data_IF_096617430477
#
_entry.id   IF_096617430477
#
_cell.length_a   1.000
_cell.length_b   1.000
_cell.length_c   1.000
_cell.angle_alpha   90.00
_cell.angle_beta   90.00
_cell.angle_gamma   90.00
#
_symmetry.space_group_name_H-M   'P 1'
#
loop_
_entity.id
_entity.type
_entity.pdbx_description
1 polymer ?
#
# COMPACT_ATOMS: atom_id res chain seq x y z
N UNK A 1 -0.91 18.53 -5.87
CA UNK A 1 -1.36 19.18 -6.95
C UNK A 1 -1.77 18.24 -8.01
N UNK A 2 -1.17 17.29 -8.42
CA UNK A 2 -1.32 16.36 -9.47
C UNK A 2 -2.99 15.42 -8.97
N UNK A 3 -3.65 15.86 -7.65
CA UNK A 3 -4.74 14.94 -7.13
C UNK A 3 -5.14 13.51 -6.77
N UNK A 4 -3.40 12.90 -6.13
CA UNK A 4 -3.33 11.41 -5.10
C UNK A 4 -3.54 12.15 -3.91
N UNK A 5 -4.07 11.69 -3.35
CA UNK A 5 -4.50 11.03 -1.53
C UNK A 5 -4.33 10.43 -1.17
N UNK A 6 -3.79 9.35 -2.10
CA UNK A 6 -2.69 7.87 -0.89
C UNK A 6 -1.72 8.37 -1.31
N UNK A 7 -0.74 8.19 0.10
CA UNK A 7 0.55 7.96 -0.05
C UNK A 7 0.90 6.85 0.90
N UNK A 8 2.51 6.03 -0.07
CA UNK A 8 3.03 5.05 0.43
C UNK A 8 4.54 5.10 0.63
N UNK A 9 4.91 4.83 1.97
CA UNK A 9 6.44 4.65 2.31
C UNK A 9 6.72 4.02 2.98
N UNK A 10 7.43 3.64 3.69
CA UNK A 10 8.41 2.35 4.78
C UNK A 10 9.51 2.99 5.26
N UNK A 11 9.64 2.55 6.26
CA UNK A 11 11.51 2.71 7.00
C UNK A 11 12.14 2.58 5.80
N UNK A 12 12.37 1.03 5.18
CA UNK A 12 13.71 0.82 4.29
C UNK A 12 13.97 1.56 3.31
N UNK A 13 12.67 2.07 2.92
CA UNK A 13 12.84 3.06 1.50
C UNK A 13 13.60 4.22 1.59
N UNK A 14 14.13 4.93 3.06
CA UNK A 14 14.78 6.16 3.82
C UNK A 14 14.53 6.99 3.06
N UNK A 15 13.50 7.76 2.70
CA UNK A 15 12.94 8.79 2.07
C UNK A 15 11.30 9.33 3.10
N UNK A 16 11.41 8.70 4.46
CA UNK A 16 10.13 9.49 5.22
C UNK A 16 10.60 10.61 5.41
N UNK A 17 11.48 11.38 5.91
CA UNK A 17 11.59 12.57 6.01
C UNK A 17 11.16 13.73 4.60
N UNK A 18 11.70 12.79 3.37
CA UNK A 18 11.53 13.66 2.29
C UNK A 18 9.63 13.93 1.56
N UNK A 19 9.37 12.41 1.70
CA UNK A 19 8.02 12.02 2.08
C UNK A 19 7.26 13.64 2.92
N UNK A 20 7.53 13.69 3.92
CA UNK A 20 7.09 14.70 5.02
C UNK A 20 7.01 15.76 4.31
N UNK A 21 7.94 16.28 4.20
CA UNK A 21 8.34 17.70 3.55
C UNK A 21 7.73 17.57 2.28
N UNK A 22 7.12 16.71 1.23
CA UNK A 22 6.12 16.77 -0.18
C UNK A 22 4.88 17.17 0.54
N UNK A 23 4.28 16.43 1.92
CA UNK A 23 2.91 16.40 2.43
C UNK A 23 2.75 17.60 2.89
N UNK A 24 3.77 18.16 3.69
CA UNK A 24 3.20 19.40 4.21
C UNK A 24 3.74 20.68 3.50
N UNK A 25 4.44 20.56 1.60
CA UNK A 25 4.02 21.75 0.80
C UNK A 25 3.19 21.04 0.03
N UNK A 26 2.72 20.09 0.04
CA UNK A 26 1.43 19.99 -1.11
C UNK A 26 0.29 20.30 0.01
N UNK A 27 -0.21 20.41 1.41
CA UNK A 27 -1.13 20.58 2.55
C UNK A 27 -0.99 22.68 1.73
N UNK A 28 0.70 23.00 1.93
CA UNK A 28 0.25 24.19 2.00
C UNK A 28 -0.05 25.08 0.23
N UNK A 29 0.11 24.17 -0.47
CA UNK A 29 -0.20 25.00 -2.10
C UNK A 29 -1.37 24.27 -2.06
N UNK A 30 -2.22 23.95 -1.41
CA UNK A 30 -3.91 23.45 -1.98
C UNK A 30 -4.29 24.02 -0.59
N UNK A 31 -5.69 23.90 -1.03
CA UNK A 31 -6.89 23.98 0.30
C UNK A 31 -7.13 22.52 1.13
N UNK A 32 -6.11 21.54 0.98
CA UNK A 32 -6.26 20.48 1.43
C UNK A 32 -5.93 20.33 3.06
N UNK A 33 -6.51 19.51 3.91
CA UNK A 33 -5.95 19.22 5.37
C UNK A 33 -5.56 17.82 5.15
N UNK A 34 -4.84 17.18 6.23
CA UNK A 34 -3.89 16.28 6.55
C UNK A 34 -5.10 14.94 6.45
N UNK A 35 -6.60 15.40 6.42
CA UNK A 35 -7.84 14.61 6.73
C UNK A 35 -7.87 13.67 5.62
N UNK A 36 -7.92 14.65 4.51
CA UNK A 36 -7.75 14.48 2.74
C UNK A 36 -6.71 13.69 2.37
N UNK A 37 -5.60 13.35 3.55
CA UNK A 37 -4.64 12.48 2.95
C UNK A 37 -4.46 11.70 3.30
N UNK A 38 -4.46 9.95 2.82
CA UNK A 38 -4.53 8.71 3.24
C UNK A 38 -2.63 8.01 3.40
N UNK A 39 -1.68 8.12 4.45
CA UNK A 39 -0.58 8.36 4.55
C UNK A 39 -0.58 7.19 5.25
N UNK A 40 0.48 6.00 4.25
CA UNK A 40 0.77 4.79 4.99
C UNK A 40 2.17 4.69 5.27
N UNK A 41 3.00 3.93 6.05
CA UNK A 41 4.27 4.04 6.38
C UNK A 41 4.38 2.21 6.47
N UNK A 42 5.56 1.74 6.60
CA UNK A 42 5.59 -0.02 7.05
C UNK A 42 7.31 0.22 7.97
N UNK A 43 6.30 -0.87 9.21
CA UNK A 43 7.60 -1.44 9.53
C UNK A 43 8.20 -2.23 9.25
N UNK A 44 9.70 -1.98 9.12
CA UNK A 44 11.00 -2.97 9.20
C UNK A 44 11.59 -4.08 9.89
N UNK A 45 11.53 -5.27 9.29
CA UNK A 45 11.57 -6.32 10.69
C UNK A 45 10.38 -6.77 11.22
N UNK A 46 10.36 -8.16 11.04
CA UNK A 46 9.03 -8.75 11.47
C UNK A 46 9.56 -9.31 13.25
N UNK A 47 10.33 -9.40 13.32
CA UNK A 47 10.70 -9.82 14.78
C UNK A 47 11.15 -9.28 15.91
N UNK A 48 10.40 -7.55 15.32
CA UNK A 48 10.69 -6.78 16.49
C UNK A 48 9.66 -7.44 17.92
N UNK A 49 10.63 -6.72 19.52
CA UNK A 49 9.70 -6.91 20.75
C UNK A 49 8.53 -5.60 20.18
N UNK A 50 8.00 -5.95 21.49
CA UNK A 50 6.76 -4.70 21.23
C UNK A 50 7.50 -3.17 21.60
N UNK A 51 8.14 -2.72 22.19
CA UNK A 51 9.08 -1.65 22.79
C UNK A 51 9.69 -1.40 21.44
N UNK A 52 10.45 -2.48 20.75
CA UNK A 52 11.19 -1.67 19.28
C UNK A 52 10.02 -1.10 18.20
N UNK A 53 9.18 -2.24 18.21
CA UNK A 53 8.05 -1.82 17.54
C UNK A 53 7.27 -0.34 17.76
N UNK A 54 7.19 0.04 18.72
CA UNK A 54 6.46 1.53 19.13
C UNK A 54 7.71 2.38 18.58
N UNK A 55 8.64 2.08 19.36
CA UNK A 55 10.01 3.17 19.14
C UNK A 55 10.18 2.94 17.31
N UNK A 56 9.95 2.46 16.39
CA UNK A 56 10.29 2.28 15.21
C UNK A 56 9.09 3.60 14.51
N UNK A 57 7.90 2.64 15.26
CA UNK A 57 6.27 3.67 14.97
C UNK A 57 6.98 5.33 15.13
N UNK A 58 6.93 5.34 16.10
CA UNK A 58 7.65 6.98 16.83
C UNK A 58 8.08 7.29 15.85
N UNK A 59 9.48 6.79 15.39
CA UNK A 59 10.56 7.38 14.49
C UNK A 59 9.95 7.84 13.31
N UNK A 60 9.13 6.94 12.62
CA UNK A 60 8.49 7.14 11.43
C UNK A 60 7.75 8.44 11.48
N UNK A 61 6.76 8.86 12.69
CA UNK A 61 6.02 9.60 12.73
C UNK A 61 6.74 11.02 12.59
N UNK A 62 8.16 11.15 13.66
CA UNK A 62 8.87 11.93 13.56
C UNK A 62 9.39 12.91 11.63
N UNK A 63 10.30 11.43 11.46
CA UNK A 63 10.23 11.94 10.16
C UNK A 63 9.41 12.22 9.22
N UNK A 64 8.23 11.73 8.84
CA UNK A 64 6.97 12.08 8.65
C UNK A 64 6.41 13.83 8.89
N UNK A 65 6.69 14.00 9.95
CA UNK A 65 6.29 14.74 10.68
C UNK A 65 4.88 14.89 10.70
N UNK A 66 4.75 14.00 11.06
CA UNK A 66 2.80 13.75 11.34
C UNK A 66 2.37 13.21 12.80
N UNK A 67 1.40 13.04 13.07
CA UNK A 67 0.54 12.97 14.19
C UNK A 67 0.28 11.63 14.56
N UNK A 68 0.05 11.12 13.49
CA UNK A 68 -0.86 9.27 13.41
C UNK A 68 -0.93 9.07 11.71
N UNK A 69 -0.98 7.92 11.60
CA UNK A 69 -1.12 7.00 10.33
C UNK A 69 -2.38 6.78 9.87
N UNK A 70 -2.54 7.11 8.55
CA UNK A 70 -3.88 6.53 8.17
C UNK A 70 -4.01 4.91 8.16
N UNK A 71 -2.72 4.27 7.31
CA UNK A 71 -2.30 2.58 7.71
C UNK A 71 -1.02 2.38 8.19
N UNK A 72 -0.45 1.62 9.01
CA UNK A 72 0.54 1.07 9.31
C UNK A 72 0.96 -0.60 9.45
N UNK A 73 1.72 -0.56 8.52
CA UNK A 73 1.63 -2.23 8.13
C UNK A 73 2.95 -3.06 8.65
N UNK A 74 3.11 -4.45 8.69
CA UNK A 74 4.17 -5.18 8.72
C UNK A 74 4.56 -5.42 7.28
N UNK A 75 6.00 -4.78 7.15
CA UNK A 75 6.42 -5.11 5.64
C UNK A 75 6.28 -6.67 5.05
N UNK A 76 7.30 -7.19 5.81
CA UNK A 76 7.61 -8.94 5.40
C UNK A 76 6.94 -9.65 6.45
N UNK A 77 6.40 -11.06 6.48
CA UNK A 77 6.14 -11.74 7.64
C UNK A 77 7.71 -12.60 8.60
N UNK A 78 8.71 -12.25 7.58
CA UNK A 78 9.55 -12.62 8.08
C UNK A 78 9.91 -14.17 8.21
N UNK A 79 10.88 -15.10 8.46
CA UNK A 79 11.16 -16.57 8.27
C UNK A 79 10.90 -17.10 9.51
N UNK A 80 10.79 -16.74 10.76
CA UNK A 80 10.06 -17.33 12.16
C UNK A 80 8.80 -17.21 12.74
N UNK A 81 7.99 -16.32 11.28
CA UNK A 81 6.49 -16.09 11.92
C UNK A 81 6.55 -15.45 13.63
N UNK A 82 7.78 -14.28 14.00
CA UNK A 82 7.83 -13.67 14.49
C UNK A 82 7.61 -12.46 14.89
N UNK A 83 6.36 -12.31 13.97
CA UNK A 83 5.56 -10.84 14.66
C UNK A 83 4.26 -10.58 15.24
N UNK A 84 4.43 -12.20 16.02
CA UNK A 84 3.43 -11.37 17.36
C UNK A 84 3.65 -10.26 18.23
N UNK A 85 4.49 -9.98 19.03
CA UNK A 85 5.22 -9.16 19.24
C UNK A 85 4.39 -7.76 18.51
N UNK A 86 5.29 -7.28 17.08
CA UNK A 86 4.95 -6.33 16.77
C UNK A 86 3.27 -5.96 16.26
N UNK A 87 2.79 -7.21 16.29
CA UNK A 87 1.41 -7.01 15.74
C UNK A 87 0.51 -6.82 17.22
N UNK A 88 0.85 -7.07 18.03
CA UNK A 88 0.17 -6.24 19.53
C UNK A 88 0.03 -5.30 19.70
N UNK A 89 1.84 -4.58 19.41
CA UNK A 89 1.67 -2.82 19.39
C UNK A 89 0.89 -2.42 18.59
N UNK A 90 1.09 -2.69 16.89
CA UNK A 90 0.49 -2.16 16.28
C UNK A 90 -1.15 -1.96 16.96
N UNK A 91 -1.77 -2.83 17.52
CA UNK A 91 -3.10 -3.42 17.68
C UNK A 91 -3.08 -2.03 18.69
N UNK A 92 -2.37 -1.90 19.79
CA UNK A 92 -2.31 -0.78 20.92
C UNK A 92 -1.97 0.56 20.52
N UNK A 93 -1.44 1.07 19.36
CA UNK A 93 -1.19 2.21 18.84
C UNK A 93 -2.52 2.58 18.04
N UNK A 94 -3.33 1.48 17.22
CA UNK A 94 -4.31 1.47 16.73
C UNK A 94 -6.00 1.65 17.55
N UNK A 95 -5.59 0.88 18.71
CA UNK A 95 -6.29 1.49 20.34
C UNK A 95 -6.73 3.09 20.51
N UNK A 96 -4.82 3.14 20.48
CA UNK A 96 -4.99 4.65 21.14
C UNK A 96 -5.03 5.56 20.38
N UNK A 97 -5.44 5.51 19.04
CA UNK A 97 -6.24 6.28 17.34
C UNK A 97 -4.67 7.12 16.91
N UNK A 98 -3.55 6.26 17.26
CA UNK A 98 -2.10 6.84 16.55
C UNK A 98 -1.91 6.46 15.11
N UNK A 99 -2.79 5.07 14.64
CA UNK A 99 -3.25 4.47 13.41
C UNK A 99 -4.50 4.10 13.25
N UNK A 100 -4.99 4.65 12.15
CA UNK A 100 -6.52 4.51 11.84
C UNK A 100 -6.76 2.82 11.03
N UNK A 101 -5.65 2.60 10.67
CA UNK A 101 -5.49 0.71 10.25
C UNK A 101 -4.92 -0.13 10.36
N UNK A 102 -4.67 -0.92 10.68
CA UNK A 102 -3.23 -2.02 10.47
C UNK A 102 -3.65 -2.80 9.48
N UNK A 103 -2.40 -3.07 9.11
CA UNK A 103 -2.74 -4.31 7.89
C UNK A 103 -1.07 -5.31 8.18
N UNK A 104 -0.88 -5.56 6.78
CA UNK A 104 0.46 -6.74 6.20
C UNK A 104 0.85 -6.48 4.93
N UNK A 105 2.07 -6.97 4.89
CA UNK A 105 2.54 -6.47 3.50
C UNK A 105 3.18 -8.52 3.85
N UNK A 106 2.86 -8.89 2.13
CA UNK A 106 3.54 -9.69 1.36
C UNK A 106 3.13 -11.50 2.71
N UNK A 107 2.32 -11.08 3.38
CA UNK A 107 1.44 -12.46 4.46
C UNK A 107 0.74 -13.37 2.65
N UNK A 108 1.38 -14.84 3.07
CA UNK A 108 0.71 -15.87 2.35
C UNK A 108 -0.42 -16.02 3.44
N UNK A 109 -1.48 -17.09 3.20
CA UNK A 109 -2.18 -17.64 3.73
C UNK A 109 -1.72 -18.11 5.02
N UNK A 110 -0.54 -18.82 5.10
CA UNK A 110 0.01 -19.70 5.85
C UNK A 110 0.26 -18.77 7.27
N UNK A 111 0.88 -17.70 6.79
CA UNK A 111 1.08 -16.36 7.66
C UNK A 111 -0.02 -15.92 8.39
N UNK A 112 -1.39 -15.50 7.85
CA UNK A 112 -2.40 -14.86 7.95
C UNK A 112 -2.97 -15.91 9.22
N UNK A 113 -3.31 -17.31 8.57
CA UNK A 113 -3.58 -18.30 9.79
C UNK A 113 -2.92 -18.15 10.83
N UNK A 114 -1.96 -18.41 11.31
CA UNK A 114 -0.97 -18.33 12.17
C UNK A 114 -1.36 -16.85 12.89
N UNK A 115 -1.19 -15.18 12.03
CA UNK A 115 -1.53 -14.48 13.15
C UNK A 115 -3.11 -14.19 13.42
N UNK A 116 -3.80 -15.00 12.58
CA UNK A 116 -5.38 -15.32 13.37
C UNK A 116 -5.11 -16.26 14.72
N UNK A 117 -4.51 -16.78 14.89
CA UNK A 117 -5.09 -17.75 16.33
C UNK A 117 -4.22 -16.84 17.48
N UNK A 118 -3.99 -15.16 17.88
CA UNK A 118 -3.14 -14.62 18.33
C UNK A 118 -4.15 -12.65 18.25
N UNK A 119 -4.44 -12.70 16.87
CA UNK A 119 -4.73 -10.88 17.10
C UNK A 119 -6.36 -10.74 17.38
N UNK A 120 -6.57 -9.93 17.97
CA UNK A 120 -7.61 -9.38 18.26
C UNK A 120 -8.31 -8.44 17.33
N UNK A 121 -7.49 -7.94 16.39
CA UNK A 121 -7.84 -7.07 14.81
C UNK A 121 -7.51 -7.90 13.88
N UNK A 122 -8.57 -8.05 12.95
CA UNK A 122 -7.72 -8.71 11.84
C UNK A 122 -7.46 -7.48 10.85
N UNK A 123 -6.08 -8.28 10.23
CA UNK A 123 -5.91 -6.73 9.02
C UNK A 123 -6.98 -5.93 8.17
N UNK A 124 -6.45 -4.76 8.10
CA UNK A 124 -7.69 -4.21 6.78
C UNK A 124 -6.77 -3.96 5.45
N UNK A 125 -5.64 -4.58 5.58
CA UNK A 125 -4.93 -4.73 4.19
C UNK A 125 -4.06 -5.76 4.60
N UNK A 126 -3.77 -6.64 2.87
CA UNK A 126 -2.89 -7.14 2.63
C UNK A 126 -2.03 -6.53 0.88
N UNK A 127 -1.07 -5.64 1.49
CA UNK A 127 -0.06 -4.88 0.67
C UNK A 127 0.63 -6.43 -0.30
N UNK A 128 0.38 -6.81 -1.99
CA UNK A 128 1.48 -7.72 -2.06
C UNK A 128 1.71 -7.49 -3.57
N UNK A 129 2.79 -8.37 -4.41
CA UNK A 129 2.92 -8.19 -5.96
C UNK A 129 2.07 -8.66 -6.01
N UNK A 130 1.13 -7.40 -7.37
CA UNK A 130 -0.09 -8.07 -8.07
C UNK A 130 -0.15 -7.71 -9.39
N UNK A 131 0.22 -8.15 -10.42
CA UNK A 131 0.03 -8.06 -11.65
C UNK A 131 -0.47 -8.56 -12.73
N UNK A 132 -0.86 -8.73 -14.17
CA UNK A 132 -1.57 -9.31 -15.04
C UNK A 132 -0.53 -10.81 -15.22
N UNK A 133 0.31 -10.55 -15.02
CA UNK A 133 0.86 -12.28 -14.88
C UNK A 133 1.42 -12.79 -13.27
N UNK A 134 0.84 -12.13 -12.33
CA UNK A 134 1.58 -12.28 -10.86
C UNK A 134 -0.30 -12.40 -10.32
N UNK A 135 -1.39 -12.82 -10.90
CA UNK A 135 -3.14 -12.41 -10.15
C UNK A 135 -3.01 -12.77 -8.92
N UNK A 136 -2.55 -13.56 -8.37
CA UNK A 136 -2.32 -14.16 -6.93
C UNK A 136 -3.94 -14.56 -6.85
N UNK A 137 -5.03 -15.39 -7.43
CA UNK A 137 -6.23 -15.41 -6.99
C UNK A 137 -6.54 -16.00 -6.15
N UNK A 138 -5.82 -17.17 -5.71
CA UNK A 138 -5.82 -18.24 -4.30
C UNK A 138 -6.36 -17.29 -2.95
N UNK A 139 -4.67 -16.47 -3.11
CA UNK A 139 -4.74 -15.43 -2.35
C UNK A 139 -5.73 -14.48 -2.01
N UNK A 140 -5.82 -14.01 -3.33
CA UNK A 140 -6.94 -12.96 -3.23
C UNK A 140 -8.22 -13.54 -2.88
N UNK A 141 -8.65 -14.61 -3.28
CA UNK A 141 -10.16 -15.10 -2.59
C UNK A 141 -10.41 -15.57 -1.28
N UNK A 142 -8.84 -16.32 -0.40
CA UNK A 142 -8.61 -16.38 0.88
C UNK A 142 -9.20 -14.61 1.47
N UNK A 143 -8.14 -13.68 1.09
CA UNK A 143 -8.18 -12.47 1.92
C UNK A 143 -10.01 -11.62 1.53
N UNK A 144 -9.98 -11.69 1.20
CA UNK A 144 -11.98 -11.49 0.22
C UNK A 144 -12.62 -12.27 1.42
N UNK A 145 -12.30 -13.24 1.49
CA UNK A 145 -12.92 -14.05 3.10
C UNK A 145 -13.02 -13.49 3.47
N UNK A 146 -12.34 -12.98 4.34
CA UNK A 146 -11.78 -12.60 5.45
C UNK A 146 -12.28 -10.85 5.63
N UNK A 147 -12.74 -10.69 4.84
CA UNK A 147 -12.65 -8.76 4.97
C UNK A 147 -11.20 -8.26 4.75
N UNK A 148 -10.34 -8.66 4.07
CA UNK A 148 -8.81 -8.37 3.85
C UNK A 148 -8.78 -7.41 2.70
N UNK A 149 -8.48 -6.23 2.25
CA UNK A 149 -8.53 -5.62 1.53
C UNK A 149 -6.99 -5.56 0.54
N UNK A 150 -7.41 -6.00 -1.00
CA UNK A 150 -5.92 -6.24 -1.57
C UNK A 150 -5.43 -4.84 -2.20
N UNK A 151 -4.15 -4.49 -1.45
CA UNK A 151 -3.30 -3.50 -2.66
C UNK A 151 -2.34 -4.27 -3.16
N UNK A 152 -1.92 -3.52 -4.51
CA UNK A 152 -0.88 -3.91 -5.05
C UNK A 152 0.18 -2.98 -5.46
N UNK A 153 1.77 -3.72 -4.96
CA UNK A 153 2.75 -3.25 -5.33
C UNK A 153 3.67 -3.70 -6.18
N UNK A 154 4.35 -3.01 -7.46
CA UNK A 154 4.45 -3.33 -8.63
C UNK A 154 3.65 -3.49 -10.02
N UNK A 155 2.70 -2.75 -9.86
CA UNK A 155 1.79 -3.00 -10.68
C UNK A 155 1.59 -3.38 -12.07
N UNK A 156 2.80 -2.69 -12.20
CA UNK A 156 3.41 -2.43 -13.83
C UNK A 156 4.76 -3.53 -14.24
N UNK A 157 4.75 -4.45 -12.85
CA UNK A 157 6.68 -5.26 -13.04
C UNK A 157 7.69 -4.77 -13.26
N UNK A 158 7.42 -3.30 -12.83
CA UNK A 158 9.13 -2.87 -12.76
C UNK A 158 8.82 -2.26 -14.39
N UNK A 159 7.73 -1.61 -14.83
CA UNK A 159 7.71 -1.12 -16.44
C UNK A 159 7.91 -2.47 -17.59
N UNK A 160 8.14 -4.03 -17.24
CA UNK A 160 8.14 -4.90 -18.06
C UNK A 160 6.92 -5.70 -18.68
N UNK A 161 5.96 -5.16 -18.25
CA UNK A 161 4.83 -5.07 -18.84
C UNK A 161 4.56 -4.09 -19.96
N UNK A 162 4.66 -2.86 -19.95
CA UNK A 162 4.58 -2.07 -20.42
C UNK A 162 4.86 -1.98 -22.54
N UNK A 163 5.78 -3.13 -23.11
CA UNK A 163 5.85 -3.68 -23.90
C UNK A 163 5.27 -4.90 -24.77
N UNK A 164 4.41 -5.65 -23.47
CA UNK A 164 3.10 -6.62 -23.85
C UNK A 164 2.54 -6.42 -25.21
N UNK A 165 3.02 -7.62 -25.75
CA UNK A 165 1.79 -7.22 -27.41
C UNK A 165 0.52 -7.15 -27.08
N UNK A 166 -0.04 -8.03 -26.04
CA UNK A 166 -1.50 -8.68 -25.54
C UNK A 166 -1.75 -7.14 -25.31
N UNK A 167 -1.07 -6.66 -24.09
CA UNK A 167 -1.70 -5.04 -23.63
C UNK A 167 -1.54 -3.96 -24.46
N UNK A 168 -0.12 -3.72 -25.18
CA UNK A 168 -0.87 -2.92 -26.33
C UNK A 168 -1.78 -2.98 -27.40
N UNK A 169 -2.23 -4.23 -27.87
CA UNK A 169 -3.43 -4.36 -28.38
C UNK A 169 -4.89 -3.99 -27.92
N UNK A 170 -5.34 -4.16 -26.61
CA UNK A 170 -6.02 -3.74 -25.63
C UNK A 170 -5.74 -1.99 -25.93
N UNK A 171 -4.86 -1.78 -25.57
CA UNK A 171 -4.30 0.21 -25.31
C UNK A 171 -4.51 0.84 -26.21
N UNK A 172 -4.69 -0.13 -27.91
CA UNK A 172 -5.24 0.92 -28.88
C UNK A 172 -6.35 0.67 -28.62
N UNK A 173 -7.15 -0.20 -28.60
CA UNK A 173 -8.83 -0.50 -28.33
C UNK A 173 -9.43 1.05 -27.78
N UNK A 174 -8.74 1.42 -26.55
CA UNK A 174 -9.31 2.20 -25.80
C UNK A 174 -8.63 3.34 -26.04
N UNK A 175 -7.39 3.50 -27.06
CA UNK A 175 -6.87 4.48 -26.81
C UNK A 175 -5.99 5.51 -25.39
N UNK A 176 -5.66 4.31 -24.86
CA UNK A 176 -4.71 4.53 -23.70
C UNK A 176 -3.45 4.05 -24.25
N UNK A 177 -2.56 4.25 -22.71
CA UNK A 177 -1.53 3.61 -22.88
C UNK A 177 -1.63 2.84 -21.90
N UNK A 178 -0.74 1.32 -21.97
CA UNK A 178 -0.65 0.27 -21.67
C UNK A 178 -0.51 -0.05 -19.79
N UNK A 179 0.14 1.35 -19.62
CA UNK A 179 -0.09 1.47 -17.81
C UNK A 179 -1.11 1.85 -17.38
N UNK A 180 -2.46 2.61 -18.33
CA UNK A 180 -3.07 2.80 -18.00
C UNK A 180 -4.75 1.49 -17.71
N UNK A 181 -4.60 0.89 -19.24
CA UNK A 181 -4.82 -0.23 -19.38
C UNK A 181 -4.56 -1.59 -17.66
N UNK A 182 -3.36 -1.35 -17.78
CA UNK A 182 -2.87 -2.04 -16.50
C UNK A 182 -3.67 -1.74 -15.19
N UNK A 183 -3.90 -0.70 -14.99
CA UNK A 183 -3.96 0.17 -13.52
C UNK A 183 -5.25 0.20 -13.38
N UNK A 184 -6.35 0.36 -14.44
CA UNK A 184 -7.84 -0.16 -14.91
C UNK A 184 -8.19 -1.22 -14.37
N UNK A 185 -7.48 -2.48 -14.71
CA UNK A 185 -7.43 -3.68 -14.67
C UNK A 185 -7.39 -4.39 -13.02
N UNK A 186 -6.56 -3.32 -12.40
CA UNK A 186 -6.69 -3.46 -11.06
C UNK A 186 -7.88 -3.10 -10.21
N UNK A 187 -8.02 -1.69 -10.73
CA UNK A 187 -9.55 -0.81 -10.04
C UNK A 187 -10.64 -1.89 -10.46
N UNK A 188 -11.06 -2.58 -11.36
CA UNK A 188 -12.14 -3.25 -12.12
C UNK A 188 -12.21 -4.74 -11.25
N UNK A 189 -11.04 -5.04 -10.70
CA UNK A 189 -11.03 -6.40 -9.51
C UNK A 189 -11.22 -5.58 -8.08
N UNK A 190 -11.57 -4.66 -7.93
CA UNK A 190 -11.24 -4.07 -6.39
C UNK A 190 -9.84 -3.91 -6.03
N UNK A 191 -9.49 -3.81 -6.39
CA UNK A 191 -7.71 -4.16 -6.13
C UNK A 191 -7.50 -2.44 -5.79
N UNK A 192 -7.20 -2.37 -5.00
CA UNK A 192 -5.82 -1.13 -4.87
C UNK A 192 -4.59 -0.95 -4.88
N UNK A 193 -4.24 0.36 -5.64
CA UNK A 193 -2.88 0.22 -6.36
C UNK A 193 -2.36 0.96 -5.73
N UNK A 194 -0.75 0.95 -5.45
CA UNK A 194 0.42 1.73 -5.16
C UNK A 194 1.75 1.84 -6.80
N UNK A 195 1.50 3.12 -7.39
CA UNK A 195 2.01 3.06 -8.60
C UNK A 195 3.34 4.09 -8.37
N UNK A 196 4.61 3.70 -8.25
CA UNK A 196 5.17 5.05 -8.29
C UNK A 196 5.65 5.57 -9.63
N UNK A 197 5.86 7.05 -9.82
CA UNK A 197 6.47 7.93 -10.72
C UNK A 197 7.36 8.84 -9.96
N UNK A 198 8.31 9.33 -10.66
CA UNK A 198 8.64 10.60 -10.10
C UNK A 198 8.17 11.62 -11.74
N UNK A 199 7.84 11.50 -12.51
CA UNK A 199 7.65 12.02 -14.15
C UNK A 199 6.13 12.77 -13.70
N UNK A 200 6.16 13.68 -13.40
CA UNK A 200 4.60 14.60 -13.07
C UNK A 200 3.42 14.17 -14.31
N UNK A 201 4.00 13.83 -15.99
CA UNK A 201 3.20 13.05 -17.04
C UNK A 201 2.92 11.97 -16.77
N UNK A 202 3.71 11.33 -15.78
CA UNK A 202 3.40 9.97 -15.87
C UNK A 202 2.53 9.52 -14.38
N UNK A 203 2.38 10.83 -13.58
CA UNK A 203 1.83 10.42 -12.96
C UNK A 203 0.11 11.03 -12.85
N UNK A 204 0.02 11.65 -13.75
CA UNK A 204 -0.82 12.23 -14.74
C UNK A 204 -2.06 11.24 -15.21
N UNK A 205 -0.98 10.96 -16.17
CA UNK A 205 -1.47 9.52 -16.46
C UNK A 205 -1.87 8.29 -16.15
N UNK A 206 -1.76 7.97 -15.07
CA UNK A 206 -1.71 7.14 -14.05
C UNK A 206 -3.02 7.26 -13.52
N UNK A 207 -3.27 8.47 -13.30
CA UNK A 207 -4.26 8.90 -12.37
C UNK A 207 -5.44 8.65 -13.30
N UNK A 208 -5.67 9.39 -14.69
CA UNK A 208 -6.39 9.33 -15.62
C UNK A 208 -6.74 7.93 -15.92
N UNK A 209 -7.69 7.01 -15.24
CA UNK A 209 -7.93 5.66 -15.57
C UNK A 209 -9.28 5.78 -15.47
N UNK A 210 -10.01 6.27 -15.13
CA UNK A 210 -11.54 6.20 -14.58
C UNK A 210 -12.66 7.02 -15.88
N UNK A 211 -12.48 6.94 -16.83
CA UNK A 211 -13.21 7.55 -17.62
C UNK A 211 -13.46 6.46 -18.93
N UNK A 212 -12.80 5.03 -18.77
CA UNK A 212 -13.21 3.66 -19.91
C UNK A 212 -13.41 2.81 -18.63
N UNK A 213 -14.37 1.47 -19.41
CA UNK A 213 -13.83 0.17 -18.59
C UNK A 213 -13.44 -0.73 -20.16
N UNK A 214 -13.33 -2.00 -19.18
CA UNK A 214 -12.37 -2.96 -19.93
C UNK A 214 -13.79 -4.19 -20.25
N UNK A 215 -13.71 -4.42 -20.84
CA UNK A 215 -14.57 -5.63 -21.55
C UNK A 215 -14.14 -6.60 -21.75
#
# INVERSE_FOLDING_TARGET
INGYRLIDTAQIYGNEEGTGQGIKAGLKDTNLTREDLFVTSKLWGSNLSYEETIQSFETSLEKLGLDYLDLYLIHWPGTDYGFEASWKAMEDLYKDGRIKAIGVSNFQKHHLERLFTYAQTIPAVNQIELHPKLAQKELRHFLEAHDIKVQAWSPLMQGQLLDNETIKTIAQKYNKSTAQIILRWHLEQGILVNVKSVKTERMRANRDVFDFSLD
#
